data_IF_027755200162
#
_entry.id   IF_027755200162
#
_cell.length_a   1.000
_cell.length_b   1.000
_cell.length_c   1.000
_cell.angle_alpha   90.00
_cell.angle_beta   90.00
_cell.angle_gamma   90.00
#
_symmetry.space_group_name_H-M   'P 1'
#
loop_
_entity.id
_entity.type
_entity.pdbx_description
1 polymer ?
#
# COMPACT_ATOMS: atom_id res chain seq x y z
N UNK A 1 -2.98 -17.47 21.40
CA UNK A 1 -2.91 -17.44 20.58
C UNK A 1 -3.37 -17.38 19.39
N UNK A 2 -4.52 -17.41 19.12
CA UNK A 2 -4.86 -17.43 18.00
C UNK A 2 -5.52 -15.75 17.82
N UNK A 3 -5.35 -15.28 18.95
CA UNK A 3 -5.86 -13.73 18.32
C UNK A 3 -4.82 -13.07 17.97
N UNK A 4 -3.20 -13.42 17.76
CA UNK A 4 -2.27 -12.46 17.43
C UNK A 4 -2.49 -13.58 16.16
N UNK A 5 -2.18 -14.87 15.74
CA UNK A 5 -2.26 -15.22 14.14
C UNK A 5 -3.76 -14.60 13.84
N UNK A 6 -4.57 -14.38 14.04
CA UNK A 6 -5.53 -13.69 13.00
C UNK A 6 -5.57 -12.29 12.62
N UNK A 7 -4.41 -11.12 13.56
CA UNK A 7 -3.86 -10.40 13.40
C UNK A 7 -3.09 -10.95 12.46
N UNK A 8 -2.16 -11.23 12.37
CA UNK A 8 -1.59 -11.24 11.20
C UNK A 8 -1.95 -12.05 10.12
N UNK A 9 -3.00 -12.55 10.08
CA UNK A 9 -4.06 -12.98 8.77
C UNK A 9 -4.18 -12.23 7.56
N UNK A 10 -3.86 -10.71 8.31
CA UNK A 10 -4.51 -9.54 7.75
C UNK A 10 -2.58 -8.77 7.24
N UNK A 11 -3.24 -8.96 6.22
CA UNK A 11 -1.41 -8.26 5.41
C UNK A 11 -1.66 -6.71 6.10
N UNK A 12 -0.48 -6.40 6.51
CA UNK A 12 -0.02 -5.06 7.30
C UNK A 12 -0.26 -4.00 5.96
N UNK A 13 -0.27 -4.18 4.86
CA UNK A 13 -0.99 -3.49 3.57
C UNK A 13 -1.95 -2.92 3.49
N UNK A 14 -3.29 -4.12 3.92
CA UNK A 14 -4.47 -3.74 4.09
C UNK A 14 -5.01 -2.73 5.04
N UNK A 15 -3.99 -3.39 6.45
CA UNK A 15 -4.35 -2.80 7.74
C UNK A 15 -3.74 -0.64 7.53
N UNK A 16 -2.64 -0.72 7.20
CA UNK A 16 -2.20 0.33 7.18
C UNK A 16 -3.08 1.35 5.67
N UNK A 17 -3.43 1.07 4.73
CA UNK A 17 -4.46 1.42 4.07
C UNK A 17 -5.53 1.72 4.58
N UNK A 18 -6.34 1.01 5.55
CA UNK A 18 -7.33 1.50 5.91
C UNK A 18 -7.29 2.69 6.99
N UNK A 19 -6.32 2.67 7.55
CA UNK A 19 -5.92 3.17 8.57
C UNK A 19 -5.60 5.09 8.08
N UNK A 20 -4.68 4.68 6.71
CA UNK A 20 -3.91 5.71 5.98
C UNK A 20 -5.88 6.21 5.41
N UNK A 21 -6.77 5.38 4.77
CA UNK A 21 -8.02 5.83 4.62
C UNK A 21 -8.72 6.97 5.89
N UNK A 22 -8.91 6.26 6.71
CA UNK A 22 -9.54 6.72 7.82
C UNK A 22 -8.76 7.99 8.30
N UNK A 23 -7.65 8.67 8.28
CA UNK A 23 -6.53 9.36 8.76
C UNK A 23 -7.16 10.39 7.49
N UNK A 24 -7.16 10.42 6.18
CA UNK A 24 -7.46 11.18 5.36
C UNK A 24 -9.26 11.21 4.63
N UNK A 25 -9.80 10.72 5.55
CA UNK A 25 -11.07 11.60 5.83
C UNK A 25 -11.40 12.21 7.25
N UNK A 26 -10.66 12.30 8.24
CA UNK A 26 -10.35 12.50 9.31
C UNK A 26 -10.19 14.24 8.58
N UNK A 27 -9.10 14.08 7.91
CA UNK A 27 -8.15 15.22 7.51
C UNK A 27 -8.98 16.41 6.31
N UNK A 28 -10.14 15.28 5.84
CA UNK A 28 -10.75 16.27 4.93
C UNK A 28 -12.15 16.88 5.63
N UNK A 29 -12.51 16.13 6.55
CA UNK A 29 -13.59 16.75 7.30
C UNK A 29 -13.13 17.73 7.95
N UNK A 30 -12.27 18.31 8.62
CA UNK A 30 -11.61 19.78 8.71
C UNK A 30 -12.09 19.87 10.24
N UNK A 31 -11.83 20.94 10.62
CA UNK A 31 -11.81 21.19 12.25
C UNK A 31 -11.10 20.22 13.16
N UNK A 32 -9.88 20.46 12.82
CA UNK A 32 -8.63 19.95 13.30
C UNK A 32 -7.90 21.06 13.87
N UNK A 33 -7.34 21.15 15.29
CA UNK A 33 -6.14 22.21 15.05
C UNK A 33 -5.04 22.18 14.16
N UNK A 34 -4.28 22.73 14.31
CA UNK A 34 -3.07 22.70 13.16
C UNK A 34 -2.27 22.08 13.75
N UNK A 35 -2.12 21.61 14.83
CA UNK A 35 -1.31 20.31 16.15
C UNK A 35 -1.99 18.97 15.65
N UNK A 36 -2.84 18.89 15.69
CA UNK A 36 -3.65 17.75 15.31
C UNK A 36 -3.34 17.02 14.08
N UNK A 37 -3.61 18.42 12.82
CA UNK A 37 -3.80 18.31 11.66
C UNK A 37 -1.95 17.72 11.76
N UNK A 38 -1.32 18.04 12.39
CA UNK A 38 0.38 17.60 11.84
C UNK A 38 0.85 16.43 12.37
N UNK A 39 -0.17 15.87 13.82
CA UNK A 39 0.12 14.79 13.95
C UNK A 39 -0.36 13.55 13.22
N UNK A 40 -1.78 13.82 12.56
CA UNK A 40 -2.29 13.26 11.60
C UNK A 40 -1.42 12.45 9.90
N UNK A 41 -0.59 13.92 9.91
CA UNK A 41 0.08 14.08 9.10
C UNK A 41 1.36 13.04 8.88
N UNK A 42 2.06 13.49 10.11
CA UNK A 42 3.46 12.50 10.27
C UNK A 42 2.55 11.19 10.40
N UNK A 43 1.56 10.54 10.71
CA UNK A 43 0.90 9.41 11.13
C UNK A 43 0.69 9.12 9.67
N UNK A 44 0.21 9.80 8.32
CA UNK A 44 -0.43 9.02 7.24
C UNK A 44 1.21 8.94 6.61
N UNK A 45 1.92 9.71 6.86
CA UNK A 45 3.20 9.70 6.32
C UNK A 45 3.92 8.04 6.66
N UNK A 46 3.85 8.08 8.03
CA UNK A 46 4.50 6.63 8.11
C UNK A 46 3.81 5.72 7.46
N UNK A 47 2.09 5.36 7.59
CA UNK A 47 1.22 4.55 7.08
C UNK A 47 1.50 4.43 5.48
N UNK A 48 1.84 5.89 5.02
CA UNK A 48 2.18 5.76 3.46
C UNK A 48 3.24 4.65 2.97
N UNK A 49 4.87 4.98 3.74
CA UNK A 49 5.37 4.43 3.73
C UNK A 49 5.45 2.98 3.66
N UNK A 50 4.79 2.60 4.49
CA UNK A 50 4.58 0.84 4.91
C UNK A 50 3.59 0.46 3.69
N UNK A 51 2.44 1.20 3.25
CA UNK A 51 2.17 1.11 1.71
C UNK A 51 3.05 0.89 0.53
N UNK A 52 4.06 1.55 0.30
CA UNK A 52 4.85 1.85 -0.71
C UNK A 52 5.87 0.83 -0.27
N UNK A 53 6.28 0.62 0.69
CA UNK A 53 7.16 -1.13 0.81
C UNK A 53 6.47 -2.06 0.45
N UNK A 54 4.99 -1.75 0.97
CA UNK A 54 4.40 -3.56 -0.01
C UNK A 54 4.11 -3.17 -1.31
N UNK A 55 4.07 -2.22 -2.08
CA UNK A 55 3.90 -2.32 -3.24
C UNK A 55 4.60 -2.84 -4.40
N UNK A 56 6.31 -1.88 -3.49
CA UNK A 56 7.31 -1.74 -3.83
C UNK A 56 7.65 -3.55 -4.17
N UNK A 57 7.81 -4.09 -2.71
CA UNK A 57 7.59 -5.87 -3.18
C UNK A 57 6.61 -6.12 -3.81
N UNK A 58 5.79 -6.22 -4.27
CA UNK A 58 4.69 -6.60 -5.02
C UNK A 58 5.15 -6.72 -6.51
N UNK A 59 5.53 -5.28 -6.57
CA UNK A 59 6.46 -4.81 -7.85
C UNK A 59 7.47 -5.51 -8.40
N UNK A 60 8.45 -6.02 -7.44
CA UNK A 60 9.32 -6.47 -7.48
C UNK A 60 8.95 -7.90 -7.98
N UNK A 61 8.11 -8.92 -7.64
CA UNK A 61 7.61 -10.06 -7.57
C UNK A 61 7.10 -10.04 -8.86
N UNK A 62 6.06 -9.02 -9.12
CA UNK A 62 5.03 -9.12 -10.15
C UNK A 62 6.55 -8.75 -11.87
N UNK A 63 7.83 -7.98 -11.73
CA UNK A 63 8.47 -8.18 -12.49
C UNK A 63 9.38 -9.44 -12.59
N UNK A 64 9.82 -10.10 -11.82
CA UNK A 64 10.19 -11.18 -11.50
C UNK A 64 9.69 -12.54 -12.86
N UNK A 65 8.24 -12.54 -12.21
CA UNK A 65 7.09 -13.39 -13.09
C UNK A 65 7.19 -13.04 -14.35
N UNK A 66 6.92 -11.93 -14.44
CA UNK A 66 7.08 -11.03 -15.66
C UNK A 66 7.85 -11.61 -16.88
N UNK A 67 9.11 -11.24 -16.19
CA UNK A 67 10.45 -11.56 -16.67
C UNK A 67 10.72 -12.89 -17.62
N UNK A 68 9.83 -13.99 -16.47
CA UNK A 68 10.21 -15.60 -16.73
C UNK A 68 9.27 -15.35 -18.10
N UNK A 69 8.00 -14.63 -18.06
CA UNK A 69 6.82 -15.27 -19.07
C UNK A 69 7.21 -14.24 -20.08
N UNK A 70 8.14 -13.61 -20.15
CA UNK A 70 8.98 -13.04 -21.46
C UNK A 70 9.65 -13.88 -21.89
N UNK A 71 10.49 -14.47 -20.91
CA UNK A 71 11.82 -15.12 -21.43
C UNK A 71 11.14 -16.48 -22.37
N UNK A 72 9.45 -16.68 -22.01
CA UNK A 72 9.26 -18.19 -22.43
C UNK A 72 8.47 -18.00 -23.34
N UNK A 73 8.28 -16.37 -23.73
CA UNK A 73 7.11 -16.16 -24.84
C UNK A 73 7.17 -14.68 -25.21
N UNK A 74 6.38 -13.86 -26.39
CA UNK A 74 6.59 -12.59 -27.01
C UNK A 74 5.99 -11.98 -26.35
N UNK A 75 6.89 -11.01 -25.51
CA UNK A 75 5.55 -9.87 -25.09
C UNK A 75 5.27 -8.97 -25.56
N UNK A 76 5.27 -8.81 -26.95
CA UNK A 76 4.22 -7.99 -27.40
C UNK A 76 3.25 -6.60 -26.54
N UNK A 77 2.77 -7.94 -26.99
CA UNK A 77 1.16 -6.60 -26.41
C UNK A 77 1.14 -5.88 -25.09
N UNK A 78 2.10 -6.52 -24.74
CA UNK A 78 2.16 -6.35 -23.23
C UNK A 78 1.99 -4.52 -23.19
N UNK A 79 2.87 -4.14 -24.21
CA UNK A 79 2.93 -2.97 -24.02
C UNK A 79 2.37 -2.00 -24.01
N UNK A 80 1.25 -2.45 -24.78
CA UNK A 80 0.14 -1.30 -24.40
C UNK A 80 -0.54 -1.09 -23.22
N UNK A 81 -0.36 -1.68 -22.41
CA UNK A 81 -0.90 -1.78 -21.53
C UNK A 81 -1.05 -0.75 -20.81
N UNK A 82 -0.87 -0.69 -20.28
CA UNK A 82 -0.84 0.29 -19.00
C UNK A 82 -1.94 0.87 -18.92
N UNK A 83 -2.33 1.43 -18.65
CA UNK A 83 -3.44 1.47 -18.34
C UNK A 83 -3.21 2.96 -18.38
#
# INVERSE_FOLDING_TARGET
MTREQEKSARPPYEKARDELIDLVKRLEAGGLTLEQSLELWERGERLAGVCEDWLEGARARLAAATAKKDAAGPADGSDAAPF
#
